data_IF_696861890424
#
_entry.id   IF_696861890424
#
_cell.length_a   1.000
_cell.length_b   1.000
_cell.length_c   1.000
_cell.angle_alpha   90.00
_cell.angle_beta   90.00
_cell.angle_gamma   90.00
#
_symmetry.space_group_name_H-M   'P 1'
#
loop_
_entity.id
_entity.type
_entity.pdbx_description
1 polymer ?
#
# COMPACT_ATOMS: atom_id res chain seq x y z
N UNK A 1 6.40 4.06 -14.08
CA UNK A 1 5.36 4.78 -12.71
C UNK A 1 5.25 4.10 -11.58
N UNK A 2 5.45 4.04 -10.48
CA UNK A 2 5.28 3.98 -9.41
C UNK A 2 3.49 4.01 -8.77
N UNK A 3 2.82 5.12 -9.30
CA UNK A 3 1.54 5.69 -8.94
C UNK A 3 0.54 4.58 -9.76
N UNK A 4 0.45 3.74 -9.87
CA UNK A 4 -0.46 2.96 -10.08
C UNK A 4 -1.95 3.19 -10.19
N UNK A 5 -2.62 3.52 -11.21
CA UNK A 5 -4.06 3.89 -10.74
C UNK A 5 -5.24 2.92 -10.59
N UNK A 6 -5.28 1.73 -10.71
CA UNK A 6 -6.13 0.78 -10.79
C UNK A 6 -5.31 0.26 -9.02
N UNK A 7 -4.69 0.22 -9.07
CA UNK A 7 -4.33 -0.08 -6.96
C UNK A 7 -4.39 1.20 -5.72
N UNK A 8 -4.80 2.09 -6.26
CA UNK A 8 -4.70 3.49 -5.55
C UNK A 8 -5.62 2.39 -4.38
N UNK A 9 -5.24 3.37 -2.81
CA UNK A 9 -5.88 3.48 -2.11
C UNK A 9 -7.13 3.89 -1.87
N UNK A 10 -8.36 3.63 -1.24
CA UNK A 10 -9.29 5.02 -1.26
C UNK A 10 -8.88 5.25 0.31
N UNK A 11 -9.33 6.85 0.30
CA UNK A 11 -8.88 8.05 1.72
C UNK A 11 -7.37 7.78 2.10
N UNK A 12 -6.69 7.10 1.06
CA UNK A 12 -5.21 6.94 1.53
C UNK A 12 -4.07 8.05 0.20
N UNK A 13 -4.04 9.29 -0.07
CA UNK A 13 -3.63 9.65 -0.82
C UNK A 13 -2.30 9.08 -1.47
N UNK A 14 -1.80 9.05 -2.48
CA UNK A 14 -0.51 8.61 -2.91
C UNK A 14 -0.27 7.22 -2.30
N UNK A 15 -0.80 6.55 -1.71
CA UNK A 15 -0.95 5.23 -1.07
C UNK A 15 -1.22 4.13 -2.35
N UNK A 16 -0.69 3.35 -2.73
CA UNK A 16 -1.16 2.33 -3.37
C UNK A 16 -0.72 0.52 -2.78
N UNK A 17 -1.67 -0.38 -3.70
CA UNK A 17 -0.94 -1.88 -3.36
C UNK A 17 -0.12 -2.89 -4.12
N UNK A 18 0.29 -3.66 -3.54
CA UNK A 18 0.87 -4.85 -4.24
C UNK A 18 0.32 -6.01 -3.76
N UNK A 19 -0.39 -7.13 -4.98
CA UNK A 19 -1.35 -8.11 -4.62
C UNK A 19 -0.18 -9.18 -4.84
N UNK A 20 0.67 -10.00 -3.94
CA UNK A 20 1.51 -10.94 -3.43
C UNK A 20 0.47 -12.42 -4.04
N UNK A 21 0.14 -12.52 -4.46
CA UNK A 21 -1.23 -13.31 -5.22
C UNK A 21 -0.43 -15.29 -4.69
N UNK A 22 0.25 -15.25 -4.96
CA UNK A 22 1.09 -16.73 -4.57
C UNK A 22 1.05 -16.70 -2.87
N UNK A 23 1.32 -15.91 -2.40
CA UNK A 23 1.85 -15.95 -0.87
C UNK A 23 0.04 -15.52 0.09
N UNK A 24 -0.68 -15.07 -0.85
CA UNK A 24 -1.39 -14.60 -0.01
C UNK A 24 -1.66 -13.13 0.86
N UNK A 25 -0.51 -12.30 0.12
CA UNK A 25 -0.12 -11.49 0.95
C UNK A 25 -0.66 -9.73 0.02
N UNK A 26 -0.69 -8.69 0.71
CA UNK A 26 -0.36 -7.39 0.07
C UNK A 26 0.70 -6.67 0.82
N UNK A 27 1.19 -5.67 0.27
CA UNK A 27 2.03 -4.75 0.36
C UNK A 27 1.30 -3.56 0.17
N UNK A 28 1.24 -2.04 0.95
CA UNK A 28 0.94 -0.75 1.09
C UNK A 28 1.79 -0.24 1.40
N UNK A 29 2.20 0.86 -0.38
CA UNK A 29 3.39 1.95 0.12
C UNK A 29 2.89 2.89 -0.88
N UNK A 30 3.53 4.36 0.09
CA UNK A 30 3.20 5.53 -0.09
C UNK A 30 4.26 6.35 -1.38
N UNK A 31 3.73 7.01 -2.32
CA UNK A 31 5.33 7.66 -3.33
C UNK A 31 5.14 9.07 -2.76
N UNK A 32 6.42 9.12 -2.33
CA UNK A 32 7.00 10.83 -2.43
C UNK A 32 7.61 11.06 -3.07
N UNK A 33 7.34 12.25 -3.74
CA UNK A 33 7.68 12.50 -5.48
C UNK A 33 8.89 13.82 -4.95
N UNK A 34 8.55 14.26 -3.58
CA UNK A 34 9.41 15.70 -3.07
C UNK A 34 11.10 14.38 -2.89
N UNK A 35 10.62 13.56 -2.18
CA UNK A 35 12.40 12.86 -1.96
C UNK A 35 12.73 11.54 -2.96
N UNK A 36 11.64 11.47 -4.19
CA UNK A 36 11.90 10.41 -5.15
C UNK A 36 12.15 8.89 -4.43
N UNK A 37 10.97 8.93 -3.51
CA UNK A 37 11.09 7.34 -2.46
C UNK A 37 9.79 6.68 -2.71
N UNK A 38 9.69 5.62 -2.50
CA UNK A 38 8.07 4.78 -2.03
C UNK A 38 8.54 3.80 -0.97
N UNK A 39 8.02 5.06 -0.14
CA UNK A 39 7.96 4.14 1.52
C UNK A 39 6.77 3.28 1.51
N UNK A 40 7.43 1.73 1.99
CA UNK A 40 6.47 0.63 2.38
C UNK A 40 5.89 0.63 3.79
N UNK A 41 4.70 1.06 3.97
CA UNK A 41 3.40 1.50 5.20
C UNK A 41 3.40 0.07 5.66
N UNK A 42 3.25 -0.75 5.06
CA UNK A 42 2.58 -1.96 6.00
C UNK A 42 2.85 -3.68 4.77
N UNK A 43 2.51 -3.99 5.65
CA UNK A 43 2.63 -6.03 4.76
C UNK A 43 2.26 -6.88 5.64
N UNK A 44 0.98 -7.31 4.87
CA UNK A 44 0.32 -8.88 5.67
C UNK A 44 -0.75 -9.25 4.79
N UNK A 45 -1.19 -10.58 5.32
CA UNK A 45 -1.80 -11.14 4.91
C UNK A 45 -3.09 -10.79 4.31
N UNK A 46 -4.32 -11.19 3.17
CA UNK A 46 -4.84 -11.37 2.76
C UNK A 46 -6.47 -11.51 4.16
N UNK A 47 -6.10 -10.81 5.00
CA UNK A 47 -7.08 -10.96 6.41
C UNK A 47 -7.84 -9.84 6.76
N UNK A 48 -9.76 -9.90 6.34
CA UNK A 48 -10.31 -8.77 6.19
C UNK A 48 -9.59 -7.28 5.80
N UNK A 49 -8.88 -7.22 5.53
CA UNK A 49 -8.79 -5.94 5.34
C UNK A 49 -7.65 -5.29 6.21
N UNK A 50 -7.41 -6.12 7.34
CA UNK A 50 -6.40 -5.91 8.49
C UNK A 50 -5.11 -4.80 8.02
N UNK A 51 -4.16 -5.51 6.70
CA UNK A 51 -3.61 -4.88 5.87
C UNK A 51 -3.94 -3.38 5.66
N UNK A 52 -5.03 -2.73 6.02
CA UNK A 52 -5.38 -1.45 5.52
C UNK A 52 -5.19 -0.92 6.72
N UNK A 53 -6.31 -1.33 7.84
CA UNK A 53 -6.16 -0.46 9.02
C UNK A 53 -4.76 -0.28 9.32
N UNK A 54 -4.07 -1.17 9.55
CA UNK A 54 -2.36 -0.95 10.01
C UNK A 54 -1.42 -0.19 8.89
N UNK A 55 -2.22 0.56 7.97
CA UNK A 55 -1.58 1.22 6.79
C UNK A 55 -2.07 2.53 7.16
N UNK A 56 -3.45 2.34 7.54
CA UNK A 56 -3.53 4.14 8.04
C UNK A 56 -3.13 4.31 8.99
N UNK A 57 -3.05 3.50 10.18
CA UNK A 57 -2.49 4.53 11.71
C UNK A 57 -0.90 4.79 11.43
N UNK A 58 -0.32 4.12 10.25
CA UNK A 58 1.12 4.83 10.26
C UNK A 58 1.31 5.89 9.20
N UNK A 59 0.45 6.34 8.63
CA UNK A 59 0.02 7.35 7.64
C UNK A 59 0.08 8.96 8.86
#
# INVERSE_FOLDING_TARGET
MPRVASDSLHDMPDCFKIKLRAAGYRLVYRVEDERITVVVISVGKRERGLVYNRARNRL
#
